data_IF_457897949718
#
_entry.id   IF_457897949718
#
_cell.length_a   1.000
_cell.length_b   1.000
_cell.length_c   1.000
_cell.angle_alpha   90.00
_cell.angle_beta   90.00
_cell.angle_gamma   90.00
#
_symmetry.space_group_name_H-M   'P 1'
#
loop_
_entity.id
_entity.type
_entity.pdbx_description
1 polymer ?
#
# COMPACT_ATOMS: atom_id res chain seq x y z
N UNK A 1 17.49 -52.15 -79.75
CA UNK A 1 16.45 -51.64 -78.66
C UNK A 1 15.66 -52.95 -78.22
N UNK A 2 15.64 -53.86 -77.03
CA UNK A 2 14.74 -55.10 -77.17
C UNK A 2 15.25 -55.75 -75.17
N UNK A 3 13.76 -55.95 -74.72
CA UNK A 3 13.53 -56.71 -73.39
C UNK A 3 14.89 -57.32 -73.12
N UNK A 4 14.64 -57.21 -71.48
CA UNK A 4 13.86 -58.45 -70.76
C UNK A 4 14.75 -58.28 -69.60
N UNK A 5 13.25 -58.95 -68.67
CA UNK A 5 13.52 -59.39 -67.30
C UNK A 5 13.82 -60.12 -66.37
N UNK A 6 14.51 -59.80 -65.37
CA UNK A 6 15.22 -60.70 -64.25
C UNK A 6 14.90 -60.55 -62.89
N UNK A 7 13.90 -61.67 -62.03
CA UNK A 7 14.27 -61.33 -60.42
C UNK A 7 14.80 -62.42 -59.52
N UNK A 8 15.05 -62.09 -58.41
CA UNK A 8 15.45 -63.12 -57.55
C UNK A 8 16.98 -63.57 -57.56
N UNK A 9 17.07 -64.04 -56.34
CA UNK A 9 17.21 -63.89 -54.64
C UNK A 9 18.79 -64.13 -54.39
N UNK A 10 18.55 -63.34 -52.74
CA UNK A 10 19.41 -64.11 -51.36
C UNK A 10 19.93 -63.19 -50.53
N UNK A 11 18.73 -63.59 -49.38
CA UNK A 11 19.24 -62.65 -48.11
C UNK A 11 20.42 -63.41 -47.23
N UNK A 12 21.25 -62.37 -46.49
CA UNK A 12 21.88 -62.39 -45.30
C UNK A 12 21.94 -61.22 -44.46
N UNK A 13 21.14 -61.68 -43.73
CA UNK A 13 20.82 -61.21 -41.79
C UNK A 13 22.27 -60.92 -41.02
N UNK A 14 21.98 -60.12 -40.57
CA UNK A 14 23.01 -59.83 -39.27
C UNK A 14 22.16 -58.92 -38.17
N UNK A 15 22.06 -59.79 -37.06
CA UNK A 15 21.27 -59.40 -35.81
C UNK A 15 22.61 -59.21 -35.15
N UNK A 16 22.63 -58.33 -34.50
CA UNK A 16 23.65 -57.21 -33.55
C UNK A 16 22.61 -57.81 -32.12
N UNK A 17 23.02 -58.39 -31.34
CA UNK A 17 22.03 -58.27 -30.03
C UNK A 17 22.21 -57.07 -29.17
N UNK A 18 20.80 -56.85 -28.03
CA UNK A 18 20.95 -55.85 -26.99
C UNK A 18 22.14 -55.82 -26.00
N UNK A 19 22.69 -54.52 -25.73
CA UNK A 19 23.39 -54.96 -24.39
C UNK A 19 22.77 -53.94 -23.58
N UNK A 20 21.76 -53.61 -22.74
CA UNK A 20 21.49 -53.15 -21.38
C UNK A 20 22.06 -52.22 -20.80
N UNK A 21 22.00 -50.98 -20.36
CA UNK A 21 22.71 -49.88 -20.13
C UNK A 21 22.24 -48.69 -19.51
N UNK A 22 20.97 -48.96 -18.92
CA UNK A 22 20.24 -47.43 -18.72
C UNK A 22 20.96 -46.40 -17.72
N UNK A 23 21.17 -45.11 -18.51
CA UNK A 23 21.03 -43.94 -18.16
C UNK A 23 20.16 -42.94 -18.77
N UNK A 24 19.02 -42.88 -18.33
CA UNK A 24 17.78 -42.10 -18.54
C UNK A 24 18.71 -40.55 -18.28
N UNK A 25 19.01 -40.25 -19.66
CA UNK A 25 19.20 -38.70 -19.45
C UNK A 25 17.92 -38.13 -19.34
N UNK A 26 18.16 -37.14 -18.49
CA UNK A 26 16.64 -36.00 -18.13
C UNK A 26 16.78 -34.89 -19.19
N UNK A 27 15.06 -35.54 -19.30
CA UNK A 27 14.59 -34.20 -20.18
C UNK A 27 14.37 -33.08 -19.65
N UNK A 28 15.44 -31.97 -20.47
CA UNK A 28 15.78 -30.96 -19.87
C UNK A 28 14.48 -30.83 -20.68
N UNK A 29 13.60 -30.00 -19.59
CA UNK A 29 12.38 -29.16 -19.94
C UNK A 29 12.78 -28.22 -20.24
N UNK A 30 12.30 -27.71 -21.47
CA UNK A 30 12.61 -25.98 -21.50
C UNK A 30 12.15 -25.18 -20.09
N UNK A 31 12.73 -24.36 -19.43
CA UNK A 31 12.17 -23.58 -18.44
C UNK A 31 10.97 -22.96 -19.34
N UNK A 32 10.15 -22.59 -18.87
CA UNK A 32 9.13 -21.65 -19.39
C UNK A 32 9.99 -20.47 -19.70
N UNK A 33 10.33 -20.16 -20.97
CA UNK A 33 11.26 -18.79 -21.44
C UNK A 33 9.72 -17.56 -19.95
N UNK A 34 10.04 -16.86 -19.14
CA UNK A 34 9.47 -16.57 -18.52
C UNK A 34 8.93 -15.29 -19.53
N UNK A 35 7.88 -14.64 -19.41
CA UNK A 35 7.53 -13.87 -19.91
C UNK A 35 8.07 -12.44 -19.69
N UNK A 36 8.84 -11.38 -21.02
CA UNK A 36 9.54 -10.22 -20.27
C UNK A 36 8.48 -9.65 -19.60
N UNK A 37 9.34 -8.75 -17.89
CA UNK A 37 8.56 -7.78 -17.20
C UNK A 37 7.98 -7.11 -18.15
N UNK A 38 7.75 -6.79 -18.98
CA UNK A 38 7.83 -5.09 -19.32
C UNK A 38 7.42 -3.94 -18.83
N UNK A 39 6.10 -3.46 -18.91
CA UNK A 39 5.97 -2.06 -18.27
C UNK A 39 4.91 -2.00 -17.78
N UNK A 40 4.70 -2.04 -16.25
CA UNK A 40 3.39 -1.25 -15.55
C UNK A 40 3.14 -0.38 -14.75
N UNK A 41 1.81 0.35 -14.59
CA UNK A 41 1.47 2.07 -14.05
C UNK A 41 1.40 1.71 -12.51
N UNK A 42 2.08 2.44 -11.93
CA UNK A 42 2.14 2.52 -10.27
C UNK A 42 1.74 3.59 -9.98
N UNK A 43 0.33 3.30 -9.07
CA UNK A 43 0.43 4.80 -8.51
C UNK A 43 1.17 4.73 -7.25
N UNK A 44 1.11 6.35 -7.05
CA UNK A 44 2.13 7.03 -5.83
C UNK A 44 0.99 7.90 -5.10
N UNK A 45 0.61 7.59 -4.13
CA UNK A 45 -0.51 8.37 -3.00
C UNK A 45 0.54 9.33 -2.30
N UNK A 46 -0.30 10.62 -1.61
CA UNK A 46 0.74 11.64 -1.06
C UNK A 46 1.03 11.27 0.17
N UNK A 47 1.61 10.30 0.72
CA UNK A 47 2.45 10.23 2.39
C UNK A 47 3.53 9.38 1.94
N UNK A 48 4.64 9.54 2.67
CA UNK A 48 5.99 9.02 2.63
C UNK A 48 5.69 7.24 2.69
N UNK A 49 4.78 6.72 3.62
CA UNK A 49 4.44 5.77 3.75
C UNK A 49 3.91 4.29 2.11
N UNK A 50 3.17 5.58 1.23
CA UNK A 50 3.03 4.63 -0.07
C UNK A 50 4.39 5.05 -0.67
N UNK A 51 5.22 5.76 -0.73
CA UNK A 51 6.31 6.07 -1.64
C UNK A 51 7.18 5.12 -1.08
N UNK A 52 7.37 4.66 0.05
CA UNK A 52 8.18 3.42 0.58
C UNK A 52 7.85 2.33 0.49
N UNK A 53 6.80 1.79 -0.29
CA UNK A 53 6.38 0.78 -0.57
C UNK A 53 6.59 0.79 -1.86
N UNK A 54 6.16 1.67 -2.56
CA UNK A 54 6.39 1.84 -4.24
C UNK A 54 7.85 1.90 -4.77
N UNK A 55 8.99 2.94 -4.15
CA UNK A 55 10.35 2.95 -4.05
C UNK A 55 10.48 1.50 -3.90
N UNK A 56 10.64 0.44 -3.22
CA UNK A 56 10.91 -0.99 -2.68
C UNK A 56 10.40 -2.23 -4.01
N UNK A 57 9.24 -1.93 -3.96
CA UNK A 57 8.36 -2.88 -5.60
C UNK A 57 9.05 -2.46 -6.84
N UNK A 58 9.37 -1.25 -7.21
CA UNK A 58 9.59 -0.68 -8.20
C UNK A 58 11.23 -1.13 -7.88
N UNK A 59 12.21 -0.72 -7.19
CA UNK A 59 13.13 -1.20 -7.27
C UNK A 59 13.56 -2.36 -7.54
N UNK A 60 12.92 -3.22 -7.05
CA UNK A 60 13.03 -4.88 -7.39
C UNK A 60 12.45 -5.36 -8.52
N UNK A 61 11.47 -4.62 -9.14
CA UNK A 61 10.72 -4.74 -10.49
C UNK A 61 12.05 -4.84 -11.54
N UNK A 62 12.78 -2.92 -11.27
CA UNK A 62 13.22 -3.18 -12.37
C UNK A 62 14.78 -3.53 -11.90
N UNK A 63 15.62 -4.11 -11.06
CA UNK A 63 16.57 -4.48 -10.74
C UNK A 63 16.93 -5.82 -11.02
N UNK A 64 15.91 -7.29 -10.36
CA UNK A 64 15.87 -8.37 -10.23
C UNK A 64 14.96 -8.48 -11.51
N UNK A 65 13.86 -8.07 -12.14
CA UNK A 65 13.07 -8.73 -13.04
C UNK A 65 13.32 -7.72 -14.35
N UNK A 66 13.98 -6.83 -14.49
CA UNK A 66 14.02 -5.50 -15.55
C UNK A 66 13.39 -5.23 -16.46
N UNK A 67 11.86 -4.91 -15.22
CA UNK A 67 11.28 -4.26 -15.68
C UNK A 67 11.02 -2.54 -16.01
N UNK A 68 10.07 -1.89 -16.73
CA UNK A 68 9.49 -0.69 -16.66
C UNK A 68 9.10 -0.43 -15.78
N UNK A 69 8.89 -0.06 -14.52
CA UNK A 69 7.90 0.81 -13.58
C UNK A 69 7.56 2.77 -14.22
N UNK A 70 6.22 2.67 -13.98
CA UNK A 70 6.22 4.03 -14.58
C UNK A 70 5.15 4.46 -13.24
N UNK A 71 5.81 5.34 -12.55
CA UNK A 71 4.96 6.01 -11.38
C UNK A 71 4.28 7.44 -11.27
N UNK A 72 2.85 7.10 -10.95
CA UNK A 72 2.02 8.23 -11.01
C UNK A 72 1.48 8.53 -10.09
N UNK A 73 2.05 9.55 -10.03
CA UNK A 73 1.34 10.52 -8.28
C UNK A 73 0.11 10.78 -8.27
N UNK A 74 -0.85 10.24 -7.79
CA UNK A 74 -2.15 10.50 -7.85
C UNK A 74 -2.85 10.22 -6.30
N UNK A 75 -4.20 10.90 -6.52
CA UNK A 75 -4.91 10.61 -5.27
C UNK A 75 -5.46 9.34 -5.24
N UNK A 76 -5.72 8.94 -4.09
CA UNK A 76 -6.50 7.44 -3.95
C UNK A 76 -7.35 7.04 -4.56
N UNK A 77 -8.45 7.80 -4.18
CA UNK A 77 -9.32 7.99 -4.76
C UNK A 77 -9.43 8.21 -6.61
N UNK A 78 -8.76 8.97 -7.06
CA UNK A 78 -8.38 8.87 -8.94
C UNK A 78 -7.38 7.77 -9.01
N UNK A 79 -6.77 6.79 -8.57
CA UNK A 79 -5.85 5.54 -8.77
C UNK A 79 -7.02 4.85 -9.07
N UNK A 80 -8.38 4.79 -8.22
CA UNK A 80 -9.35 3.61 -8.49
C UNK A 80 -9.63 3.81 -10.16
N UNK A 81 -10.39 5.10 -10.07
CA UNK A 81 -10.71 5.71 -11.77
C UNK A 81 -9.57 5.12 -12.62
N UNK A 82 -8.34 5.09 -12.61
CA UNK A 82 -7.26 4.59 -13.41
C UNK A 82 -7.23 3.39 -14.48
N UNK A 83 -7.94 2.13 -13.07
CA UNK A 83 -8.23 0.78 -13.53
C UNK A 83 -9.17 0.75 -14.42
N UNK A 84 -10.41 1.30 -14.72
CA UNK A 84 -11.76 1.59 -15.96
C UNK A 84 -10.55 1.82 -17.35
N UNK A 85 -9.33 2.84 -16.95
CA UNK A 85 -9.24 3.41 -17.83
C UNK A 85 -7.66 2.88 -18.60
N UNK A 86 -7.25 1.94 -17.57
CA UNK A 86 -5.97 1.43 -18.05
C UNK A 86 -4.68 2.41 -17.31
N UNK A 87 -4.88 3.48 -16.78
CA UNK A 87 -4.20 4.19 -16.43
C UNK A 87 -3.40 3.92 -15.50
N UNK A 88 -3.98 2.85 -14.64
CA UNK A 88 -3.63 2.17 -13.21
C UNK A 88 -3.47 0.94 -13.35
N UNK A 89 -1.93 0.14 -12.97
CA UNK A 89 -1.79 -0.95 -13.22
C UNK A 89 -2.22 -1.55 -11.45
N UNK A 90 -1.38 -0.78 -10.63
CA UNK A 90 -0.99 -1.07 -9.42
C UNK A 90 -1.04 -0.19 -8.32
N UNK A 91 -1.75 -0.24 -7.14
CA UNK A 91 -2.37 0.23 -6.24
C UNK A 91 -1.77 -0.64 -5.05
N UNK A 92 -0.40 0.05 -4.47
CA UNK A 92 0.14 -0.92 -3.26
C UNK A 92 -0.11 -0.91 -1.57
N UNK A 93 -0.90 0.38 -1.90
CA UNK A 93 -1.60 0.81 0.12
C UNK A 93 -2.95 0.90 -0.42
N UNK A 94 -3.94 0.25 -0.46
CA UNK A 94 -5.22 0.80 -0.26
C UNK A 94 -6.10 0.85 0.95
N UNK A 95 -6.47 2.10 1.77
CA UNK A 95 -6.98 1.97 3.09
C UNK A 95 -8.46 1.31 3.08
N UNK A 96 -8.74 0.81 2.71
CA UNK A 96 -9.97 0.36 2.61
C UNK A 96 -11.35 0.05 1.82
N UNK A 97 -11.93 1.29 1.51
CA UNK A 97 -13.26 1.44 -0.04
C UNK A 97 -13.51 0.54 0.00
N UNK A 98 -14.83 -0.14 0.64
CA UNK A 98 -15.46 -1.73 0.06
C UNK A 98 -16.28 -1.14 -0.60
N UNK A 99 -16.57 0.16 -0.92
CA UNK A 99 -17.68 0.87 -1.96
C UNK A 99 -16.87 0.81 -3.29
N UNK A 100 -15.38 1.66 -3.60
CA UNK A 100 -14.73 0.85 -4.84
C UNK A 100 -14.59 -0.35 -5.06
N UNK A 101 -13.94 -1.27 -3.82
CA UNK A 101 -13.99 -2.96 -3.89
C UNK A 101 -14.96 -3.03 -5.21
N UNK A 102 -16.04 -2.81 -4.17
CA UNK A 102 -17.97 -3.37 -4.89
C UNK A 102 -17.56 -2.93 -6.25
N UNK A 103 -17.50 -1.68 -6.57
CA UNK A 103 -17.48 -1.05 -8.38
C UNK A 103 -16.81 -1.59 -8.78
N UNK A 104 -15.36 -1.70 -8.89
CA UNK A 104 -13.99 -1.75 -9.63
C UNK A 104 -14.08 -3.22 -9.90
N UNK A 105 -14.14 -3.75 -8.80
CA UNK A 105 -14.02 -5.11 -8.67
C UNK A 105 -14.98 -6.06 -9.04
N UNK A 106 -16.13 -5.82 -8.25
CA UNK A 106 -17.23 -7.07 -8.07
C UNK A 106 -17.79 -6.95 -9.52
N UNK A 107 -18.31 -5.53 -9.84
CA UNK A 107 -19.64 -4.49 -10.37
C UNK A 107 -18.90 -4.76 -12.25
N UNK A 108 -17.83 -3.81 -12.17
CA UNK A 108 -16.73 -3.67 -13.60
C UNK A 108 -16.08 -4.44 -13.50
N UNK A 109 -15.57 -5.48 -12.76
CA UNK A 109 -14.33 -6.75 -13.12
C UNK A 109 -13.31 -6.10 -13.84
N UNK A 110 -13.18 -4.76 -13.69
CA UNK A 110 -11.71 -4.20 -14.02
C UNK A 110 -10.33 -4.31 -13.14
N UNK A 111 -10.59 -4.63 -12.14
CA UNK A 111 -9.73 -4.44 -11.11
C UNK A 111 -9.52 -5.81 -10.06
N UNK A 112 -8.79 -6.54 -9.37
CA UNK A 112 -8.93 -7.54 -8.60
C UNK A 112 -8.08 -7.30 -7.05
N UNK A 113 -8.05 -7.71 -6.36
CA UNK A 113 -7.56 -7.37 -5.04
C UNK A 113 -6.27 -8.80 -5.13
N UNK A 114 -4.70 -8.01 -4.58
CA UNK A 114 -4.06 -8.91 -5.10
C UNK A 114 -3.27 -9.26 -3.09
N UNK A 115 -3.96 -9.24 -2.18
CA UNK A 115 -4.27 -9.60 -0.98
C UNK A 115 -3.26 -8.33 -0.28
N UNK A 116 -2.92 -8.81 1.11
CA UNK A 116 -2.30 -7.37 2.05
C UNK A 116 -1.05 -7.63 2.06
N UNK A 117 -0.69 -6.53 1.88
CA UNK A 117 0.75 -5.41 1.82
C UNK A 117 1.40 -5.96 3.60
N UNK A 118 1.21 -6.82 4.07
CA UNK A 118 1.30 -6.86 5.82
C UNK A 118 1.14 -5.50 6.62
N UNK A 119 1.47 -4.49 6.21
CA UNK A 119 1.18 -3.38 6.90
C UNK A 119 -0.41 -3.30 7.65
N UNK A 120 -0.33 -2.88 8.91
CA UNK A 120 -1.59 -2.45 9.64
C UNK A 120 -1.49 -0.92 9.95
N UNK A 121 -2.84 -0.49 9.59
CA UNK A 121 -2.91 1.17 9.35
C UNK A 121 -4.09 1.00 10.75
N UNK A 122 -3.59 1.98 11.31
CA UNK A 122 -4.77 2.86 12.41
C UNK A 122 -4.61 4.38 11.98
N UNK A 123 -6.05 4.69 11.75
CA UNK A 123 -6.56 6.04 12.03
C UNK A 123 -7.31 6.72 13.18
N UNK A 124 -6.65 8.05 13.05
CA UNK A 124 -7.35 8.42 14.39
C UNK A 124 -6.98 10.10 14.78
N UNK A 125 -7.47 10.58 15.72
CA UNK A 125 -7.22 11.91 16.46
C UNK A 125 -6.02 11.77 17.18
N UNK A 126 -5.19 12.89 17.86
CA UNK A 126 -4.26 12.71 18.43
C UNK A 126 -3.86 14.18 18.69
N UNK A 127 -2.96 14.31 19.55
CA UNK A 127 -2.73 15.38 20.75
C UNK A 127 -1.53 15.52 20.79
N UNK A 128 -0.40 16.60 20.80
CA UNK A 128 0.85 16.16 21.54
C UNK A 128 0.77 16.28 22.51
N UNK A 129 2.10 15.28 22.77
CA UNK A 129 2.75 14.79 24.36
C UNK A 129 1.72 15.68 25.56
N UNK A 130 2.14 16.90 25.15
CA UNK A 130 2.67 18.23 26.12
C UNK A 130 0.88 18.05 26.60
N UNK A 131 -0.16 18.51 25.79
CA UNK A 131 -1.23 18.37 26.11
C UNK A 131 -1.90 17.37 26.65
N UNK A 132 -1.48 16.21 26.53
CA UNK A 132 -1.87 14.94 27.48
C UNK A 132 -1.39 15.22 28.91
N UNK A 133 -0.06 15.21 29.19
CA UNK A 133 0.41 15.51 30.45
C UNK A 133 -0.42 16.80 31.30
N UNK A 134 -0.91 18.21 30.05
CA UNK A 134 -1.24 19.01 31.14
C UNK A 134 -3.18 18.65 31.18
N UNK A 135 -3.50 17.97 30.54
CA UNK A 135 -4.96 17.84 30.66
C UNK A 135 -5.11 16.58 30.37
N UNK A 136 -5.12 15.45 31.80
CA UNK A 136 -4.81 13.94 31.57
C UNK A 136 -6.36 13.19 31.44
N UNK A 137 -7.37 14.01 31.13
CA UNK A 137 -8.68 13.69 30.62
C UNK A 137 -9.33 13.65 29.28
N UNK A 138 -8.02 14.64 28.46
CA UNK A 138 -8.35 15.08 27.12
C UNK A 138 -8.39 14.43 25.92
N UNK A 139 -7.82 12.85 26.70
CA UNK A 139 -8.01 11.37 25.54
C UNK A 139 -9.34 11.01 25.87
N UNK A 140 -9.99 11.85 26.32
CA UNK A 140 -11.51 11.05 26.45
C UNK A 140 -12.70 11.78 25.43
N UNK A 141 -12.54 11.19 24.30
CA UNK A 141 -13.34 12.15 23.38
C UNK A 141 -14.55 13.15 23.48
N UNK A 142 -15.41 12.21 25.08
CA UNK A 142 -16.52 13.17 26.00
C UNK A 142 -15.83 14.17 26.52
N UNK A 143 -14.48 14.31 26.89
CA UNK A 143 -14.38 15.73 27.28
C UNK A 143 -13.58 16.87 26.28
N UNK A 144 -13.66 16.46 24.87
CA UNK A 144 -13.63 17.26 24.21
C UNK A 144 -13.78 18.57 23.88
N UNK A 145 -15.04 18.63 24.21
CA UNK A 145 -16.13 19.90 24.27
C UNK A 145 -15.33 20.73 25.49
N UNK A 146 -14.93 20.33 26.47
CA UNK A 146 -14.26 21.41 27.72
C UNK A 146 -13.52 22.16 27.26
N UNK A 147 -12.71 21.48 26.11
CA UNK A 147 -11.36 21.79 25.85
C UNK A 147 -11.83 22.70 24.11
N UNK A 148 -12.76 22.72 23.73
CA UNK A 148 -12.65 23.61 22.50
C UNK A 148 -12.67 24.60 22.02
N UNK A 149 -12.78 25.35 23.72
CA UNK A 149 -12.44 26.86 23.47
C UNK A 149 -10.90 26.46 23.32
N UNK A 150 -9.90 26.22 23.56
CA UNK A 150 -8.69 26.19 23.63
C UNK A 150 -8.16 25.72 22.03
N UNK A 151 -8.49 25.36 20.73
CA UNK A 151 -8.46 24.96 19.66
C UNK A 151 -9.04 25.85 18.69
N UNK A 152 -9.75 26.80 19.65
CA UNK A 152 -10.17 28.04 18.20
C UNK A 152 -9.10 28.46 17.42
N UNK A 153 -9.69 28.60 16.20
CA UNK A 153 -8.93 29.26 15.22
C UNK A 153 -9.51 30.23 14.22
N UNK A 154 -9.02 31.41 13.28
CA UNK A 154 -9.40 31.78 12.40
C UNK A 154 -10.88 31.30 11.64
N UNK A 155 -10.27 29.75 11.31
CA UNK A 155 -10.76 28.96 10.17
C UNK A 155 -12.02 28.32 10.81
N UNK A 156 -11.70 27.96 12.21
CA UNK A 156 -12.89 27.38 13.10
C UNK A 156 -14.57 27.83 13.50
N UNK A 157 -14.45 29.21 13.07
CA UNK A 157 -15.44 29.98 12.77
C UNK A 157 -15.87 30.03 14.54
N UNK A 158 -15.20 30.17 15.31
CA UNK A 158 -15.80 30.07 17.33
C UNK A 158 -15.83 29.30 17.42
N UNK A 159 -15.65 27.85 16.91
CA UNK A 159 -15.76 26.41 17.51
C UNK A 159 -14.22 26.19 17.50
N UNK A 160 -13.76 24.68 18.41
CA UNK A 160 -12.52 24.35 18.57
C UNK A 160 -12.24 23.79 16.97
N UNK A 161 -10.67 23.66 16.34
CA UNK A 161 -10.79 23.50 15.02
C UNK A 161 -10.23 21.50 15.59
N UNK A 162 -10.53 20.95 14.43
CA UNK A 162 -9.92 19.51 14.40
C UNK A 162 -9.21 19.90 13.16
N UNK A 163 -7.60 19.91 13.04
CA UNK A 163 -7.16 19.16 12.12
C UNK A 163 -7.07 18.19 10.89
N UNK A 164 -7.27 18.11 10.03
CA UNK A 164 -7.60 17.17 9.27
C UNK A 164 -6.63 17.17 7.83
N UNK A 165 -6.41 16.20 7.15
CA UNK A 165 -5.41 15.40 6.54
C UNK A 165 -5.34 16.16 5.27
N UNK A 166 -4.70 15.49 4.14
CA UNK A 166 -5.30 16.41 2.65
C UNK A 166 -7.19 15.44 2.60
N UNK A 167 -7.43 16.35 1.84
CA UNK A 167 -8.96 16.34 1.15
C UNK A 167 -9.16 14.54 0.37
N UNK A 168 -7.84 14.17 0.23
CA UNK A 168 -7.82 12.85 -0.30
C UNK A 168 -7.61 11.42 0.38
N UNK A 169 -7.12 11.63 1.79
CA UNK A 169 -7.14 10.78 2.73
C UNK A 169 -8.38 9.96 2.90
N UNK A 170 -8.55 8.81 3.60
CA UNK A 170 -9.83 8.31 4.22
C UNK A 170 -9.83 8.94 5.51
N UNK A 171 -11.33 9.64 5.47
CA UNK A 171 -11.79 10.75 6.90
C UNK A 171 -13.17 10.48 7.11
N UNK A 172 -13.59 10.21 8.12
CA UNK A 172 -15.06 10.20 8.76
C UNK A 172 -15.03 11.54 9.91
N UNK A 173 -14.55 12.25 9.76
CA UNK A 173 -13.76 13.49 11.19
C UNK A 173 -14.96 14.11 10.64
N UNK A 174 -15.87 14.65 9.47
CA UNK A 174 -17.28 15.51 9.61
C UNK A 174 -18.56 14.97 10.56
N UNK A 175 -18.88 13.87 10.03
CA UNK A 175 -19.59 12.95 10.20
C UNK A 175 -19.49 12.68 11.95
N UNK A 176 -18.19 12.19 12.73
CA UNK A 176 -17.37 11.92 14.03
C UNK A 176 -18.05 13.06 14.59
N UNK A 177 -17.49 14.55 14.50
CA UNK A 177 -17.52 16.03 14.70
C UNK A 177 -19.22 15.90 15.14
N UNK A 178 -20.09 15.76 13.75
CA UNK A 178 -21.78 16.23 13.74
C UNK A 178 -22.12 15.06 14.83
N UNK A 179 -22.19 13.80 14.45
CA UNK A 179 -22.67 12.46 15.50
C UNK A 179 -22.11 12.54 16.78
N UNK A 180 -21.17 12.97 17.16
CA UNK A 180 -20.82 13.03 18.66
C UNK A 180 -21.13 14.28 18.68
N UNK A 181 -21.53 15.40 18.56
CA UNK A 181 -22.38 16.50 19.09
C UNK A 181 -20.89 17.20 19.33
N UNK A 182 -19.82 17.10 19.04
CA UNK A 182 -18.54 17.75 19.30
C UNK A 182 -18.80 19.48 18.85
N UNK A 183 -18.16 20.59 19.77
CA UNK A 183 -18.35 22.19 19.20
C UNK A 183 -16.77 22.08 18.43
N UNK A 184 -16.75 21.61 17.60
CA UNK A 184 -15.76 21.43 16.61
C UNK A 184 -16.16 21.78 15.33
N UNK A 185 -14.97 22.25 14.61
CA UNK A 185 -15.32 22.35 12.63
C UNK A 185 -14.25 21.88 12.26
N UNK A 186 -13.73 20.60 11.00
CA UNK A 186 -13.14 20.32 10.72
C UNK A 186 -12.19 21.42 9.79
N UNK A 187 -10.88 21.40 9.84
CA UNK A 187 -9.96 22.32 8.66
C UNK A 187 -9.01 21.43 7.99
N UNK A 188 -8.87 21.35 7.13
CA UNK A 188 -8.06 20.76 6.02
C UNK A 188 -6.54 21.24 6.33
N UNK A 189 -5.55 20.46 6.80
CA UNK A 189 -4.11 20.51 6.43
C UNK A 189 -3.51 20.46 5.21
N UNK A 190 -4.72 19.88 4.05
CA UNK A 190 -4.06 19.57 2.83
C UNK A 190 -2.31 19.03 2.50
N UNK A 191 -1.87 18.18 3.69
CA UNK A 191 -0.72 17.44 3.63
C UNK A 191 -0.35 16.33 4.55
N UNK A 192 0.02 15.11 4.40
CA UNK A 192 1.23 14.54 5.52
C UNK A 192 2.15 15.61 6.45
N UNK A 193 2.95 16.47 5.36
CA UNK A 193 3.97 17.22 5.98
C UNK A 193 3.26 18.72 6.77
N UNK A 194 2.03 18.88 6.47
CA UNK A 194 1.72 20.21 7.19
C UNK A 194 1.09 19.57 8.32
N UNK A 195 0.60 17.99 8.75
CA UNK A 195 0.11 17.39 10.29
C UNK A 195 1.18 17.56 10.60
N UNK A 196 2.47 17.10 10.04
CA UNK A 196 3.86 16.73 11.02
C UNK A 196 4.54 17.98 11.27
N UNK A 197 4.11 19.09 10.48
CA UNK A 197 5.06 20.13 11.15
C UNK A 197 3.80 21.05 12.29
N UNK A 198 2.61 20.48 11.98
CA UNK A 198 1.53 21.40 12.61
C UNK A 198 2.31 20.14 14.49
N UNK A 199 2.11 19.28 14.43
CA UNK A 199 2.66 18.36 15.29
C UNK A 199 3.88 19.08 16.36
N UNK A 200 4.68 19.05 15.42
CA UNK A 200 6.08 19.59 15.68
C UNK A 200 6.24 20.89 16.61
N UNK A 201 5.35 21.86 15.82
CA UNK A 201 5.03 23.40 16.31
C UNK A 201 3.97 23.13 17.78
N UNK A 202 3.25 22.71 17.55
CA UNK A 202 2.56 22.15 18.81
C UNK A 202 2.93 21.63 19.95
N UNK A 203 3.90 20.74 19.53
CA UNK A 203 4.92 19.98 20.89
C UNK A 203 5.86 21.10 21.47
N UNK A 204 6.47 21.63 20.35
CA UNK A 204 7.64 22.70 20.74
C UNK A 204 7.38 24.17 21.38
N UNK A 205 6.29 24.51 21.09
CA UNK A 205 5.47 26.03 21.47
C UNK A 205 4.79 25.79 22.34
N UNK A 206 4.01 24.74 22.79
CA UNK A 206 2.86 24.41 23.74
C UNK A 206 1.40 24.57 23.07
N UNK A 207 1.64 24.92 21.67
CA UNK A 207 0.31 25.25 21.04
C UNK A 207 -0.98 24.03 20.97
N UNK A 208 -2.40 24.62 21.36
CA UNK A 208 -2.84 23.30 21.26
C UNK A 208 -3.31 22.96 20.02
N UNK A 209 -3.50 21.76 19.73
CA UNK A 209 -3.31 20.76 18.83
C UNK A 209 -4.42 19.85 18.75
N UNK A 210 -5.27 20.04 18.03
CA UNK A 210 -6.57 18.17 17.94
C UNK A 210 -6.27 18.08 16.62
N UNK A 211 -5.60 16.97 16.12
CA UNK A 211 -5.51 16.68 14.53
C UNK A 211 -5.66 15.39 14.03
N UNK A 212 -6.32 15.10 12.95
CA UNK A 212 -5.68 13.95 12.11
C UNK A 212 -4.30 13.09 12.22
N UNK A 213 -4.84 12.29 12.25
CA UNK A 213 -3.16 11.15 12.18
C UNK A 213 -3.29 9.82 11.38
N UNK A 214 -2.10 8.68 11.55
CA UNK A 214 -2.39 7.39 11.40
C UNK A 214 -0.91 6.74 11.51
N UNK A 215 -0.86 5.35 11.86
CA UNK A 215 -0.03 4.31 11.69
C UNK A 215 -0.20 3.91 10.97
N UNK A 216 1.00 3.41 10.02
CA UNK A 216 2.46 3.55 10.83
C UNK A 216 2.70 4.46 10.05
N UNK A 217 3.95 5.32 11.18
CA UNK A 217 4.15 6.66 10.88
C UNK A 217 5.34 6.87 11.83
N UNK A 218 6.68 7.19 10.80
CA UNK A 218 8.00 7.06 11.22
C UNK A 218 7.95 8.64 12.46
N UNK A 219 7.11 9.51 12.39
CA UNK A 219 6.97 10.77 13.04
C UNK A 219 6.85 10.14 14.81
N UNK A 220 5.94 9.40 14.83
CA UNK A 220 5.92 8.59 16.07
C UNK A 220 7.04 8.01 17.14
N UNK A 221 8.13 8.16 16.11
CA UNK A 221 9.56 7.62 16.83
C UNK A 221 10.26 9.42 16.90
N UNK A 222 9.51 10.29 16.82
CA UNK A 222 10.36 12.07 17.51
C UNK A 222 9.25 12.43 18.27
N UNK A 223 8.32 11.98 18.11
CA UNK A 223 7.00 12.49 18.95
C UNK A 223 6.08 11.78 18.83
N UNK A 224 5.39 11.16 20.02
CA UNK A 224 5.24 10.29 20.39
C UNK A 224 3.53 10.42 21.21
N UNK A 225 2.97 10.97 19.57
CA UNK A 225 1.43 11.44 19.70
C UNK A 225 0.45 10.52 20.46
N UNK A 226 -0.20 11.69 21.50
CA UNK A 226 -1.49 10.80 22.20
C UNK A 226 -2.37 10.55 21.93
N UNK A 227 -3.24 9.41 20.97
CA UNK A 227 -4.49 9.19 20.41
C UNK A 227 -5.47 9.32 21.10
N UNK A 228 -6.56 10.09 20.67
CA UNK A 228 -7.62 10.20 21.56
C UNK A 228 -8.37 8.72 21.45
N UNK A 229 -9.09 8.52 22.76
CA UNK A 229 -9.95 7.36 22.42
C UNK A 229 -11.36 8.38 22.42
N UNK A 230 -11.97 7.56 20.83
CA UNK A 230 -13.28 7.65 20.23
C UNK A 230 -13.66 6.34 20.64
N UNK A 231 -15.61 6.39 20.86
CA UNK A 231 -16.42 5.14 20.29
C UNK A 231 -15.38 3.97 19.50
N UNK A 232 -15.23 2.99 20.57
CA UNK A 232 -14.43 1.54 19.30
C UNK A 232 -15.46 1.26 18.55
N UNK A 233 -14.95 1.29 17.12
CA UNK A 233 -15.08 0.51 16.20
C UNK A 233 -15.65 -0.51 16.19
N UNK A 234 -17.27 -0.94 15.56
CA UNK A 234 -17.63 -1.98 15.58
C UNK A 234 -17.69 -2.42 14.10
N UNK A 235 -17.74 -3.61 13.31
CA UNK A 235 -18.38 -4.19 11.96
C UNK A 235 -18.84 -3.32 11.79
N UNK A 236 -19.47 -2.94 10.50
CA UNK A 236 -20.13 -2.25 9.93
C UNK A 236 -20.58 -0.16 10.41
N UNK A 237 -19.59 0.07 11.33
CA UNK A 237 -20.05 1.34 11.88
C UNK A 237 -19.95 3.09 10.80
N UNK A 238 -18.94 2.00 10.07
CA UNK A 238 -18.34 2.94 8.96
C UNK A 238 -19.56 2.88 7.21
N UNK A 239 -20.46 1.58 7.67
CA UNK A 239 -20.84 1.74 6.46
C UNK A 239 -22.15 2.27 5.94
N UNK A 240 -22.47 3.39 6.46
CA UNK A 240 -23.14 4.60 5.94
C UNK A 240 -22.10 6.17 6.84
N UNK A 241 -21.03 6.33 5.30
CA UNK A 241 -20.26 7.43 5.94
C UNK A 241 -21.15 8.66 6.73
N UNK A 242 -22.49 8.83 6.74
CA UNK A 242 -23.51 10.31 7.14
C UNK A 242 -23.10 9.79 8.36
N UNK A 243 -23.71 8.49 8.86
CA UNK A 243 -23.93 8.18 10.49
C UNK A 243 -22.64 7.24 11.18
N UNK A 244 -21.47 7.61 10.31
CA UNK A 244 -20.33 7.16 11.19
C UNK A 244 -20.19 7.87 12.73
N UNK A 245 -20.01 7.17 13.89
CA UNK A 245 -20.49 7.59 15.15
C UNK A 245 -19.41 6.59 15.86
N UNK A 246 -18.24 5.85 15.41
CA UNK A 246 -17.47 5.29 15.69
C UNK A 246 -15.43 5.59 15.54
N UNK A 247 -14.95 5.04 16.03
CA UNK A 247 -13.55 5.33 15.91
C UNK A 247 -13.51 4.55 14.58
N UNK A 248 -12.09 4.70 14.01
CA UNK A 248 -11.92 4.12 12.68
C UNK A 248 -11.54 2.66 12.86
N UNK A 249 -11.73 2.00 11.92
CA UNK A 249 -11.58 0.36 11.78
C UNK A 249 -9.75 0.26 11.65
N UNK A 250 -9.29 -1.16 12.54
CA UNK A 250 -8.14 -1.25 12.18
C UNK A 250 -8.21 -1.64 10.90
N UNK A 251 -7.22 -1.26 9.81
CA UNK A 251 -7.25 -1.87 8.65
C UNK A 251 -5.45 -2.83 8.48
N UNK A 252 -6.21 -3.52 7.84
CA UNK A 252 -5.18 -4.49 6.79
C UNK A 252 -4.83 -4.08 5.70
N UNK A 253 -3.85 -3.65 5.22
CA UNK A 253 -4.10 -2.60 3.84
C UNK A 253 -3.61 -3.11 2.43
N UNK A 254 -4.15 -3.48 1.68
CA UNK A 254 -4.50 -4.40 0.75
C UNK A 254 -3.61 -3.90 -0.76
N UNK A 255 -3.47 -4.45 -1.46
CA UNK A 255 -2.85 -4.10 -2.80
C UNK A 255 -4.01 -4.65 -4.14
N UNK A 256 -4.42 -3.62 -4.43
CA UNK A 256 -5.32 -3.78 -5.26
C UNK A 256 -4.89 -3.41 -7.10
N UNK A 257 -4.92 -4.18 -8.12
CA UNK A 257 -4.23 -4.23 -9.44
C UNK A 257 -5.15 -4.29 -10.23
N UNK A 258 -5.05 -3.92 -11.78
CA UNK A 258 -5.82 -4.17 -12.90
C UNK A 258 -5.95 -5.87 -12.93
N UNK A 259 -7.85 -6.28 -13.45
CA UNK A 259 -7.43 -7.61 -13.95
C UNK A 259 -6.87 -7.73 -15.47
N UNK A 260 -6.21 -7.12 -16.37
CA UNK A 260 -5.59 -6.72 -17.28
C UNK A 260 -4.16 -7.11 -16.73
N UNK A 261 -3.48 -6.73 -15.68
CA UNK A 261 -2.01 -6.57 -15.16
C UNK A 261 -2.17 -7.74 -14.63
N UNK A 262 -3.23 -8.16 -13.70
CA UNK A 262 -3.09 -9.52 -13.27
C UNK A 262 -3.28 -10.73 -13.98
N UNK A 263 -3.81 -11.07 -15.18
CA UNK A 263 -4.35 -11.70 -16.56
C UNK A 263 -2.89 -12.06 -16.98
N UNK A 264 -1.97 -10.48 -17.16
CA UNK A 264 -0.69 -10.56 -18.22
C UNK A 264 0.26 -12.07 -18.12
N UNK A 265 0.84 -12.07 -17.14
CA UNK A 265 1.58 -13.81 -16.93
C UNK A 265 2.89 -12.94 -17.12
N UNK A 266 3.21 -11.41 -16.69
CA UNK A 266 4.13 -10.66 -16.02
C UNK A 266 4.99 -11.08 -14.74
N UNK A 267 5.86 -11.32 -14.85
CA UNK A 267 6.83 -11.85 -13.26
C UNK A 267 6.73 -10.56 -12.43
N UNK A 268 6.26 -8.89 -12.80
CA UNK A 268 6.15 -8.02 -11.82
C UNK A 268 4.39 -8.27 -11.24
N UNK A 269 3.62 -9.07 -11.64
CA UNK A 269 2.32 -9.50 -10.69
C UNK A 269 2.43 -10.29 -9.74
N UNK A 270 3.59 -11.22 -10.43
CA UNK A 270 3.86 -12.15 -9.12
C UNK A 270 4.75 -11.27 -8.22
N UNK A 271 5.59 -10.76 -8.71
CA UNK A 271 6.29 -9.76 -7.75
C UNK A 271 4.95 -8.57 -6.28
N UNK A 272 4.21 -7.74 -7.36
CA UNK A 272 3.07 -7.43 -6.60
C UNK A 272 2.17 -7.80 -5.53
N UNK A 273 1.85 -9.31 -6.11
CA UNK A 273 1.18 -10.34 -5.39
C UNK A 273 1.83 -10.94 -3.67
N UNK A 274 3.24 -10.86 -4.36
CA UNK A 274 3.95 -11.58 -2.89
C UNK A 274 4.49 -10.86 -2.03
N UNK A 275 4.86 -9.68 -2.63
CA UNK A 275 4.97 -8.38 -1.75
C UNK A 275 4.45 -8.05 -0.73
N UNK A 276 4.94 -8.66 0.40
CA UNK A 276 4.35 -8.22 1.68
C UNK A 276 5.44 -7.80 2.77
N UNK A 277 5.59 -7.00 3.97
CA UNK A 277 6.13 -6.43 4.88
C UNK A 277 5.85 -6.03 6.03
N UNK A 278 6.16 -5.46 7.06
CA UNK A 278 5.78 -5.36 8.28
C UNK A 278 6.03 -3.53 8.32
N UNK A 279 5.12 -2.82 9.10
CA UNK A 279 4.96 -1.50 9.35
C UNK A 279 6.55 -1.56 10.15
N UNK A 280 7.11 -2.25 10.65
CA UNK A 280 8.78 -1.67 10.66
C UNK A 280 9.26 -1.13 9.41
N UNK A 281 9.24 -2.46 8.57
CA UNK A 281 10.03 -1.99 7.51
C UNK A 281 9.61 -1.12 6.42
N UNK A 282 8.57 -0.57 6.71
CA UNK A 282 8.05 0.28 5.89
C UNK A 282 8.29 1.77 6.35
N UNK A 283 7.90 1.84 7.84
CA UNK A 283 8.66 3.01 8.37
C UNK A 283 10.30 3.50 8.31
N UNK A 284 10.62 2.09 7.83
CA UNK A 284 12.27 2.60 8.24
C UNK A 284 13.09 3.29 6.79
N UNK A 285 11.96 2.90 5.59
CA UNK A 285 12.11 3.36 4.39
C UNK A 285 11.91 4.56 4.29
N UNK A 286 10.73 4.78 4.50
CA UNK A 286 9.70 6.40 5.00
C UNK A 286 10.91 7.12 5.80
N UNK A 287 10.97 6.64 6.58
CA UNK A 287 12.36 7.38 7.54
C UNK A 287 13.45 7.98 7.20
N UNK A 288 14.41 6.88 5.64
CA UNK A 288 14.94 7.51 4.65
C UNK A 288 14.94 8.57 3.95
N UNK A 289 13.85 8.30 3.59
CA UNK A 289 13.47 9.26 2.61
C UNK A 289 12.79 10.58 3.08
N UNK A 290 12.18 10.70 4.38
CA UNK A 290 11.76 11.37 5.00
C UNK A 290 12.41 12.79 5.92
N UNK A 291 13.37 12.13 6.50
CA UNK A 291 14.47 12.62 7.61
C UNK A 291 15.83 12.52 7.07
N UNK A 292 16.07 11.23 6.62
CA UNK A 292 17.84 11.38 5.93
C UNK A 292 17.95 11.87 4.55
N UNK A 293 17.09 12.59 3.62
CA UNK A 293 16.56 12.94 2.68
C UNK A 293 17.70 11.94 1.48
N UNK A 294 17.56 10.54 1.54
CA UNK A 294 18.06 9.47 0.44
C UNK A 294 16.56 9.99 -0.88
N UNK A 295 17.08 9.70 -1.99
CA UNK A 295 16.17 9.23 -2.65
C UNK A 295 15.45 8.02 -2.59
N UNK A 296 14.36 8.06 -2.98
CA UNK A 296 13.35 6.48 -2.81
C UNK A 296 13.65 5.70 -3.60
N UNK A 297 14.67 5.06 -4.35
CA UNK A 297 15.80 4.58 -5.18
C UNK A 297 16.85 4.03 -4.39
N UNK A 298 17.52 5.25 -3.68
CA UNK A 298 18.87 5.02 -2.82
C UNK A 298 18.27 4.19 -1.52
N UNK A 299 16.92 4.77 -1.11
CA UNK A 299 16.28 4.31 0.45
C UNK A 299 15.59 2.86 0.18
N UNK A 300 15.54 2.28 -1.26
CA UNK A 300 15.14 0.76 -1.40
C UNK A 300 15.92 0.39 -1.40
N UNK A 301 17.59 0.59 -2.47
CA UNK A 301 18.34 0.06 -1.98
C UNK A 301 19.26 -0.21 -1.26
N UNK A 302 19.07 0.59 -0.15
CA UNK A 302 19.82 0.06 1.05
C UNK A 302 18.64 -0.70 2.16
N UNK A 303 17.40 -1.05 1.87
CA UNK A 303 17.00 -1.73 2.77
C UNK A 303 17.05 -2.96 1.97
N UNK A 304 16.85 -3.25 0.62
CA UNK A 304 16.72 -4.43 -0.22
C UNK A 304 18.11 -5.34 -0.24
N UNK A 305 19.29 -4.15 0.38
CA UNK A 305 20.65 -4.98 0.44
C UNK A 305 20.95 -5.94 1.52
N UNK A 306 19.79 -5.18 2.58
CA UNK A 306 20.43 -5.67 3.84
C UNK A 306 19.31 -6.66 4.38
N UNK A 307 18.18 -6.91 3.51
CA UNK A 307 16.71 -7.69 3.81
C UNK A 307 16.76 -8.59 1.89
N UNK A 308 17.44 -9.24 1.77
CA UNK A 308 17.51 -9.89 0.33
C UNK A 308 16.68 -11.56 0.89
N UNK A 309 16.73 -11.98 1.90
CA UNK A 309 15.66 -12.71 2.42
C UNK A 309 14.73 -12.73 2.17
N UNK A 310 14.19 -11.46 2.04
CA UNK A 310 12.52 -11.17 2.07
C UNK A 310 11.95 -11.00 0.44
N UNK A 311 13.37 -10.38 -0.06
CA UNK A 311 13.11 -9.74 -1.60
C UNK A 311 12.72 -11.63 -2.47
N UNK A 312 13.97 -12.77 -2.36
CA UNK A 312 14.45 -13.42 -2.61
C UNK A 312 12.88 -14.29 -2.41
N UNK A 313 12.29 -14.45 -1.39
CA UNK A 313 10.70 -14.69 -0.83
C UNK A 313 9.79 -13.95 -1.84
N UNK A 314 9.67 -13.12 -2.07
CA UNK A 314 8.62 -12.15 -3.40
C UNK A 314 9.10 -12.47 -4.42
N UNK A 315 10.36 -12.94 -4.85
CA UNK A 315 10.57 -13.61 -6.38
C UNK A 315 10.42 -15.12 -6.39
N UNK A 316 10.04 -15.66 -5.60
CA UNK A 316 9.61 -17.10 -5.51
C UNK A 316 11.22 -17.76 -5.58
N UNK A 317 12.15 -17.42 -4.83
CA UNK A 317 13.56 -17.74 -5.70
C UNK A 317 14.05 -18.84 -4.11
#
# INVERSE_FOLDING_TARGET
MKKLRYAGVLTAVALALAGCGGQKVGEDKPAAAGKDCGTFDLTVSPWVGYEANAAVVSYVATKDLGCKVVKKDLKEEIAWQGFSTGEVDVNLENWGHEDLKKKYITDDKVAVEAGSTGVKGIIGWYVPPWMAAKYPDITDWKNLNKYAALFKTSESGGKGQLLDGDPSYVTNDEALVKNLSLNYKVVQSGSETALIQAFRDAEKNKKPLLAYFYEPQWFFNEVKLVKINLPAYKAGCDADPAKVACDYPPYDLDKIVSKKFADSGSPAYDLVKNFKWTNEDQNAVARMIAVDKLTPDQAAQKWVDQNQSKVNGWLGK
#
